data_IF_260194424933
#
_entry.id   IF_260194424933
#
_cell.length_a   1.000
_cell.length_b   1.000
_cell.length_c   1.000
_cell.angle_alpha   90.00
_cell.angle_beta   90.00
_cell.angle_gamma   90.00
#
_symmetry.space_group_name_H-M   'P 1'
#
loop_
_entity.id
_entity.type
_entity.pdbx_description
1 polymer ?
#
# COMPACT_ATOMS: atom_id res chain seq x y z
N UNK A 1 37.76 29.81 -0.25
CA UNK A 1 37.16 31.11 -0.68
C UNK A 1 35.68 31.39 0.01
N UNK A 2 35.30 30.09 0.81
CA UNK A 2 33.91 30.51 1.24
C UNK A 2 34.61 31.56 2.45
N UNK A 3 35.64 31.41 3.09
CA UNK A 3 35.95 32.21 4.66
C UNK A 3 36.04 33.27 4.49
N UNK A 4 36.19 33.82 2.85
CA UNK A 4 36.63 35.20 2.95
C UNK A 4 35.40 36.35 2.93
N UNK A 5 34.42 35.43 2.04
CA UNK A 5 32.83 36.06 1.48
C UNK A 5 31.98 35.68 2.91
N UNK A 6 32.14 35.50 3.78
CA UNK A 6 31.50 35.90 5.45
C UNK A 6 31.83 36.80 5.98
N UNK A 7 33.24 37.50 6.32
CA UNK A 7 33.78 38.56 6.59
C UNK A 7 33.24 39.79 6.22
N UNK A 8 33.22 40.01 4.95
CA UNK A 8 32.58 41.09 3.55
C UNK A 8 31.26 41.11 4.20
N UNK A 9 30.07 40.19 4.61
CA UNK A 9 28.87 40.36 5.56
C UNK A 9 28.96 41.05 6.17
N UNK A 10 29.87 41.08 7.26
CA UNK A 10 29.81 41.72 8.45
C UNK A 10 30.69 43.40 8.16
N UNK A 11 30.79 43.85 7.73
CA UNK A 11 31.67 45.02 6.88
C UNK A 11 30.02 45.56 6.30
N UNK A 12 28.87 45.07 5.62
CA UNK A 12 27.90 46.07 4.98
C UNK A 12 27.39 46.79 5.93
N UNK A 13 26.84 47.89 5.67
CA UNK A 13 25.99 48.53 6.45
C UNK A 13 24.58 48.00 6.88
N UNK A 14 24.08 48.10 8.48
CA UNK A 14 23.01 47.53 8.73
C UNK A 14 21.80 47.39 7.69
N UNK A 15 21.05 48.39 7.27
CA UNK A 15 20.36 48.00 6.06
C UNK A 15 20.52 47.13 4.90
N UNK A 16 21.91 47.13 4.37
CA UNK A 16 22.18 46.49 3.33
C UNK A 16 22.55 44.82 3.98
N UNK A 17 22.87 44.51 5.12
CA UNK A 17 22.98 42.96 5.45
C UNK A 17 21.22 42.62 5.47
N UNK A 18 20.37 43.05 5.90
CA UNK A 18 19.04 42.95 6.18
C UNK A 18 18.24 42.72 4.48
N UNK A 19 18.63 43.32 4.13
CA UNK A 19 18.09 43.11 2.34
C UNK A 19 18.38 42.16 1.56
N UNK A 20 20.05 41.46 1.96
CA UNK A 20 20.34 40.11 1.76
C UNK A 20 19.80 39.29 2.51
N UNK A 21 19.83 39.35 3.96
CA UNK A 21 19.36 38.52 4.74
C UNK A 21 17.71 37.97 3.89
N UNK A 22 16.55 39.38 3.76
CA UNK A 22 15.51 39.29 2.70
C UNK A 22 15.68 38.41 1.87
N UNK A 23 16.50 38.67 0.75
CA UNK A 23 16.46 38.10 -0.20
C UNK A 23 16.45 36.56 0.06
N UNK A 24 18.16 36.20 0.19
CA UNK A 24 18.16 34.93 1.04
C UNK A 24 16.91 34.00 1.40
N UNK A 25 16.19 34.52 2.45
CA UNK A 25 14.91 34.10 3.19
C UNK A 25 13.72 34.19 2.00
N UNK A 26 13.50 35.06 0.67
CA UNK A 26 12.44 34.90 0.03
C UNK A 26 13.02 33.61 -0.97
N UNK A 27 14.41 33.94 -1.65
CA UNK A 27 15.23 32.77 -2.43
C UNK A 27 14.04 31.12 -2.07
N UNK A 28 14.50 30.92 -0.19
CA UNK A 28 13.95 29.65 -0.02
C UNK A 28 12.94 29.10 0.01
N UNK A 29 11.95 30.50 0.19
CA UNK A 29 10.45 30.08 0.17
C UNK A 29 10.14 29.77 -0.98
N UNK A 30 10.91 29.95 -2.52
CA UNK A 30 10.92 30.22 -3.67
C UNK A 30 10.78 28.48 -4.52
N UNK A 31 11.87 27.89 -3.31
CA UNK A 31 11.99 25.93 -3.86
C UNK A 31 10.94 25.75 -3.08
N UNK A 32 10.02 26.21 -2.17
CA UNK A 32 8.76 25.05 -1.52
C UNK A 32 8.12 24.63 -3.18
N UNK A 33 8.54 23.49 -3.68
CA UNK A 33 8.27 22.26 -4.45
C UNK A 33 7.04 21.87 -4.19
N UNK A 34 5.82 21.44 -5.36
CA UNK A 34 5.04 20.66 -5.20
C UNK A 34 5.26 19.57 -4.69
N UNK A 35 5.02 19.50 -3.51
CA UNK A 35 4.58 17.83 -3.12
C UNK A 35 3.85 17.21 -3.63
N UNK A 36 3.88 16.44 -4.28
CA UNK A 36 2.70 15.23 -4.83
C UNK A 36 2.48 14.65 -3.30
N UNK A 37 1.84 15.23 -2.31
CA UNK A 37 1.33 14.18 -1.34
C UNK A 37 0.38 13.32 -1.55
N UNK A 38 -0.28 13.42 -2.51
CA UNK A 38 -1.52 12.10 -3.34
C UNK A 38 -0.52 11.79 -4.47
N UNK A 39 0.00 10.19 -3.85
CA UNK A 39 -0.06 9.41 -4.71
C UNK A 39 -0.59 8.96 -5.60
N UNK A 40 -0.19 8.51 -6.79
CA UNK A 40 -1.09 8.51 -8.19
C UNK A 40 -1.93 7.31 -7.44
N UNK A 41 -3.58 7.56 -8.03
CA UNK A 41 -5.04 6.67 -7.70
C UNK A 41 -4.68 5.69 -8.60
N UNK A 42 -3.88 5.83 -9.71
CA UNK A 42 -4.31 4.49 -10.57
C UNK A 42 -3.07 2.88 -10.11
N UNK A 43 -3.71 2.37 -10.40
CA UNK A 43 -3.05 0.88 -9.44
C UNK A 43 -1.87 0.92 -10.29
N UNK A 44 -0.77 0.56 -8.98
CA UNK A 44 0.55 0.54 -9.08
C UNK A 44 1.00 -1.67 -9.75
N UNK A 45 2.05 -1.66 -10.27
CA UNK A 45 2.28 -3.38 -10.31
C UNK A 45 3.77 -3.07 -9.50
N UNK A 46 3.45 -4.29 -8.60
CA UNK A 46 4.05 -5.18 -7.73
C UNK A 46 5.42 -5.84 -8.46
N UNK A 47 6.51 -5.63 -8.11
CA UNK A 47 7.90 -6.62 -8.06
C UNK A 47 7.73 -8.19 -7.34
N UNK A 48 7.34 -9.23 -7.87
CA UNK A 48 7.51 -10.28 -7.48
C UNK A 48 8.18 -11.07 -7.66
N UNK A 49 9.57 -10.74 -8.52
CA UNK A 49 10.65 -11.42 -8.91
C UNK A 49 10.95 -12.34 -7.98
N UNK A 50 11.17 -12.03 -6.46
CA UNK A 50 11.57 -12.95 -5.66
C UNK A 50 10.42 -13.81 -4.83
N UNK A 51 9.88 -14.06 -5.45
CA UNK A 51 8.60 -15.07 -5.11
C UNK A 51 8.69 -16.07 -6.01
N UNK A 52 8.35 -17.61 -5.50
CA UNK A 52 8.31 -18.93 -6.80
C UNK A 52 6.86 -18.06 -7.73
N UNK A 53 6.92 -18.47 -8.90
CA UNK A 53 6.04 -18.01 -10.30
C UNK A 53 5.60 -18.80 -9.95
N UNK A 54 4.04 -18.35 -9.76
CA UNK A 54 2.94 -19.54 -10.04
C UNK A 54 2.37 -20.04 -11.18
N UNK A 55 2.71 -19.40 -12.08
CA UNK A 55 2.63 -19.30 -13.48
C UNK A 55 0.89 -18.99 -13.98
N UNK A 56 0.46 -19.14 -15.45
CA UNK A 56 -0.92 -18.82 -15.56
C UNK A 56 -2.03 -18.96 -14.68
N UNK A 57 -2.61 -20.25 -14.19
CA UNK A 57 -3.16 -21.19 -13.57
C UNK A 57 -3.32 -20.37 -12.43
N UNK A 58 -4.44 -20.16 -11.69
CA UNK A 58 -4.90 -19.26 -10.87
C UNK A 58 -4.80 -20.28 -9.64
N UNK A 59 -4.41 -20.25 -8.38
CA UNK A 59 -4.22 -21.12 -7.00
C UNK A 59 -5.87 -20.89 -6.62
N UNK A 60 -6.46 -22.03 -5.81
CA UNK A 60 -7.53 -21.68 -5.44
C UNK A 60 -7.34 -21.43 -4.09
N UNK A 61 -6.63 -21.33 -3.11
CA UNK A 61 -6.14 -21.19 -1.67
C UNK A 61 -4.75 -20.24 -1.79
N UNK A 62 -4.32 -19.92 -0.67
CA UNK A 62 -3.20 -18.62 -0.48
C UNK A 62 -1.93 -19.59 -0.68
N UNK A 63 -0.89 -19.71 -1.65
CA UNK A 63 0.20 -20.49 -1.87
C UNK A 63 1.30 -19.75 -0.61
N UNK A 64 0.80 -18.44 -0.30
CA UNK A 64 2.30 -18.28 0.71
C UNK A 64 1.62 -17.65 2.04
N UNK A 65 0.60 -18.66 2.19
CA UNK A 65 0.07 -18.67 3.90
C UNK A 65 0.47 -18.83 4.81
N UNK A 66 1.71 -20.10 4.48
CA UNK A 66 2.90 -20.69 5.04
C UNK A 66 3.93 -21.08 4.80
N UNK A 67 4.88 -21.35 5.13
CA UNK A 67 6.12 -22.15 4.16
C UNK A 67 7.30 -21.28 4.20
N UNK A 68 8.38 -21.58 3.21
CA UNK A 68 9.95 -20.24 3.08
C UNK A 68 9.54 -19.41 2.66
N UNK A 69 8.30 -19.05 1.46
CA UNK A 69 8.23 -18.27 0.83
C UNK A 69 7.32 -16.68 1.59
N UNK A 70 6.64 -17.02 2.63
CA UNK A 70 5.69 -16.68 3.43
C UNK A 70 6.46 -15.10 3.84
N UNK A 71 7.42 -15.02 4.35
CA UNK A 71 7.76 -14.09 5.22
C UNK A 71 7.96 -13.05 4.28
N UNK A 72 9.07 -13.40 2.52
CA UNK A 72 9.43 -12.28 1.52
C UNK A 72 7.95 -11.92 0.89
N UNK A 73 6.50 -12.79 1.08
CA UNK A 73 5.01 -13.00 0.91
C UNK A 73 4.57 -11.67 1.56
N UNK A 74 4.80 -11.60 3.15
CA UNK A 74 4.43 -10.71 3.63
C UNK A 74 5.23 -9.66 3.35
N UNK A 75 6.57 -9.29 3.54
CA UNK A 75 6.88 -7.97 2.80
C UNK A 75 6.33 -7.53 1.97
N UNK A 76 6.80 -8.17 0.72
CA UNK A 76 5.77 -7.83 -0.51
C UNK A 76 4.34 -7.27 -0.23
N UNK A 77 3.63 -7.73 0.14
CA UNK A 77 2.63 -7.67 0.29
C UNK A 77 2.13 -6.56 1.52
N UNK A 78 2.57 -6.31 2.13
CA UNK A 78 2.64 -4.91 3.33
C UNK A 78 2.97 -3.76 2.00
N UNK A 79 3.73 -3.96 1.67
CA UNK A 79 3.97 -2.62 0.65
C UNK A 79 2.74 -2.31 -0.36
N UNK A 80 2.63 -3.36 -1.29
CA UNK A 80 1.93 -3.61 -2.44
C UNK A 80 0.08 -3.18 -1.64
N UNK A 81 -0.41 -3.63 -0.30
CA UNK A 81 -1.55 -3.00 -0.27
C UNK A 81 -1.49 -2.11 0.40
N UNK A 82 -0.51 -1.32 0.90
CA UNK A 82 -0.49 -0.19 1.38
C UNK A 82 -0.49 1.13 -0.09
N UNK A 83 0.03 0.77 -0.74
CA UNK A 83 0.40 1.10 -2.22
C UNK A 83 -1.22 1.43 -2.85
N UNK A 84 -1.48 0.19 -3.16
CA UNK A 84 -3.20 -0.25 -4.31
C UNK A 84 -4.34 -0.38 -3.20
N UNK A 85 -4.35 -0.89 -1.61
CA UNK A 85 -5.57 -1.20 -0.84
C UNK A 85 -5.74 0.02 0.21
N UNK A 86 -4.80 0.27 0.69
CA UNK A 86 -5.41 1.00 1.85
C UNK A 86 -6.18 2.54 1.76
N UNK A 87 -5.73 3.18 0.64
CA UNK A 87 -6.63 4.42 0.31
C UNK A 87 -8.21 4.44 0.90
N UNK A 88 -8.30 3.23 0.43
CA UNK A 88 -10.24 3.05 0.23
C UNK A 88 -10.57 2.04 1.77
N UNK A 89 -9.55 0.82 2.24
CA UNK A 89 -9.62 0.07 3.01
C UNK A 89 -8.65 0.11 4.58
N UNK A 90 -8.26 1.43 4.39
CA UNK A 90 -7.40 2.55 5.47
C UNK A 90 -5.94 1.48 5.65
N UNK A 91 -5.41 2.20 6.62
CA UNK A 91 -4.25 1.83 6.53
C UNK A 91 -4.31 0.73 7.87
N UNK A 92 -3.30 -0.37 7.81
CA UNK A 92 -3.35 -1.67 8.45
C UNK A 92 -4.75 -2.29 8.50
N UNK A 93 -5.33 -2.41 7.39
CA UNK A 93 -6.46 -2.82 7.03
C UNK A 93 -7.79 -2.15 7.90
N UNK A 94 -7.66 -1.38 8.63
CA UNK A 94 -8.41 -0.88 9.61
C UNK A 94 -9.31 0.49 8.87
N UNK A 95 -10.58 -0.01 8.45
CA UNK A 95 -11.14 1.06 7.37
C UNK A 95 -11.64 2.47 8.20
N UNK A 96 -11.87 3.39 7.30
CA UNK A 96 -12.28 4.84 7.61
C UNK A 96 -13.70 4.65 7.58
N UNK A 97 -14.04 3.66 6.90
CA UNK A 97 -15.84 3.83 6.87
C UNK A 97 -16.04 4.13 5.01
N UNK A 98 -15.20 4.14 4.53
CA UNK A 98 -15.20 4.31 2.75
C UNK A 98 -15.47 3.21 1.70
N UNK A 99 -14.52 1.83 2.76
CA UNK A 99 -14.92 0.60 2.45
C UNK A 99 -14.85 -0.39 3.37
N UNK A 100 -15.20 -1.95 3.13
CA UNK A 100 -14.89 -2.57 4.38
C UNK A 100 -13.75 -3.14 5.14
N UNK A 101 -14.09 -3.51 6.66
CA UNK A 101 -12.09 -3.19 7.31
C UNK A 101 -11.99 -4.45 6.70
N UNK A 102 -10.86 -4.90 6.50
CA UNK A 102 -10.70 -6.32 5.71
C UNK A 102 -9.77 -7.06 6.73
N UNK A 103 -9.76 -6.34 8.13
CA UNK A 103 -9.24 -7.72 9.40
C UNK A 103 -10.63 -8.67 9.31
N UNK A 104 -11.93 -8.26 8.89
CA UNK A 104 -12.96 -8.89 9.71
C UNK A 104 -13.45 -9.69 7.92
N UNK A 105 -12.50 -9.34 7.10
CA UNK A 105 -12.89 -10.73 5.65
C UNK A 105 -13.59 -12.08 6.13
N UNK A 106 -12.57 -12.72 6.80
CA UNK A 106 -13.29 -13.82 6.91
C UNK A 106 -13.45 -13.83 8.83
N UNK A 107 -14.04 -13.37 9.40
CA UNK A 107 -14.06 -13.60 11.01
C UNK A 107 -14.99 -14.39 11.08
N UNK A 108 -16.37 -14.34 10.21
CA UNK A 108 -16.82 -15.96 10.05
C UNK A 108 -16.55 -17.43 10.54
N UNK A 109 -15.13 -17.50 9.83
CA UNK A 109 -14.06 -18.55 10.02
C UNK A 109 -13.33 -18.48 11.03
N UNK A 110 -13.76 -17.58 12.36
CA UNK A 110 -12.86 -17.81 13.18
C UNK A 110 -13.26 -18.83 14.36
N UNK A 111 -14.47 -18.46 14.27
CA UNK A 111 -15.64 -18.94 15.91
C UNK A 111 -15.69 -20.34 15.67
N UNK A 112 -14.96 -21.01 14.13
CA UNK A 112 -15.52 -22.27 13.91
C UNK A 112 -14.63 -23.44 14.43
N UNK A 113 -15.14 -24.00 15.46
CA UNK A 113 -14.35 -24.61 16.62
C UNK A 113 -13.63 -26.14 15.81
N UNK A 114 -14.25 -25.96 14.57
CA UNK A 114 -14.34 -27.94 13.60
C UNK A 114 -12.58 -27.33 13.18
N UNK A 115 -11.56 -28.05 12.70
CA UNK A 115 -10.02 -27.48 12.17
C UNK A 115 -10.93 -27.72 10.82
N UNK A 116 -11.15 -28.77 10.19
CA UNK A 116 -11.33 -28.89 8.95
C UNK A 116 -12.57 -28.21 7.97
N UNK A 117 -13.32 -27.61 8.90
CA UNK A 117 -14.52 -26.69 8.65
C UNK A 117 -13.75 -25.49 8.77
N UNK A 118 -12.93 -25.08 9.33
CA UNK A 118 -12.37 -23.79 9.74
C UNK A 118 -11.67 -23.43 8.58
N UNK A 119 -10.40 -24.72 8.29
CA UNK A 119 -9.79 -24.11 6.46
C UNK A 119 -10.76 -23.97 5.55
N UNK A 120 -11.67 -25.27 5.64
CA UNK A 120 -12.20 -25.15 4.31
C UNK A 120 -12.96 -23.50 4.52
N UNK A 121 -13.47 -23.58 5.14
CA UNK A 121 -13.89 -21.35 5.67
C UNK A 121 -12.49 -20.88 4.65
N UNK A 122 -11.52 -20.93 4.98
CA UNK A 122 -10.80 -19.74 4.46
C UNK A 122 -10.38 -20.04 3.51
N UNK A 123 -10.36 -21.26 2.73
CA UNK A 123 -10.02 -21.36 1.47
C UNK A 123 -11.32 -20.42 0.70
N UNK A 124 -12.63 -21.22 0.85
CA UNK A 124 -13.76 -20.04 0.36
C UNK A 124 -13.72 -18.83 0.39
N UNK A 125 -13.34 -18.24 1.21
CA UNK A 125 -12.82 -17.00 1.66
C UNK A 125 -11.54 -16.41 0.89
N UNK A 126 -10.85 -17.12 0.62
CA UNK A 126 -9.60 -16.74 -0.24
C UNK A 126 -10.30 -16.63 -2.04
N UNK A 127 -10.85 -17.70 -2.63
CA UNK A 127 -11.80 -17.63 -3.56
C UNK A 127 -12.52 -16.84 -3.89
N UNK A 128 -13.10 -15.89 -2.48
CA UNK A 128 -13.70 -14.62 -2.64
C UNK A 128 -12.83 -13.70 -2.68
N UNK A 129 -11.82 -13.59 -2.14
CA UNK A 129 -10.73 -12.46 -2.16
C UNK A 129 -10.23 -12.25 -3.38
N UNK A 130 -9.65 -13.68 -4.14
CA UNK A 130 -9.07 -13.04 -5.25
C UNK A 130 -10.26 -12.82 -6.26
N UNK A 131 -11.39 -13.31 -6.45
CA UNK A 131 -12.33 -13.21 -7.26
C UNK A 131 -12.68 -11.25 -7.21
N UNK A 132 -12.71 -10.82 -6.11
CA UNK A 132 -13.30 -9.83 -5.78
C UNK A 132 -11.74 -8.41 -6.24
N UNK A 133 -10.17 -9.34 -6.38
CA UNK A 133 -9.60 -8.06 -6.16
C UNK A 133 -9.18 -8.02 -7.86
N UNK A 134 -9.75 -9.19 -8.34
CA UNK A 134 -8.94 -9.11 -9.69
C UNK A 134 -10.22 -8.27 -10.55
N UNK A 135 -11.37 -8.81 -10.46
CA UNK A 135 -12.40 -8.31 -10.86
C UNK A 135 -13.47 -6.95 -10.72
N UNK A 136 -12.77 -6.54 -9.12
CA UNK A 136 -13.39 -5.43 -8.57
C UNK A 136 -14.71 -5.53 -8.18
N UNK A 137 -15.63 -4.55 -7.77
CA UNK A 137 -17.18 -4.06 -7.58
C UNK A 137 -17.62 -3.10 -8.27
N UNK A 138 -18.69 -3.00 -8.59
CA UNK A 138 -19.39 -2.09 -8.94
C UNK A 138 -20.92 -2.61 -9.21
N UNK A 139 -21.69 -1.10 -9.04
CA UNK A 139 -23.05 -1.49 -8.93
C UNK A 139 -23.49 0.00 -9.32
N UNK A 140 -24.73 0.00 -10.19
CA UNK A 140 -25.36 0.77 -10.70
C UNK A 140 -24.32 1.83 -11.75
N UNK A 141 -23.25 0.78 -12.55
CA UNK A 141 -22.50 1.62 -13.11
C UNK A 141 -21.21 2.45 -12.44
N UNK A 142 -21.55 2.50 -11.50
CA UNK A 142 -20.52 2.87 -10.61
C UNK A 142 -19.34 2.28 -9.94
N UNK A 143 -18.01 2.23 -10.34
CA UNK A 143 -17.04 1.07 -9.84
C UNK A 143 -16.90 1.79 -8.02
N UNK A 144 -16.58 0.66 -7.37
CA UNK A 144 -16.57 0.68 -5.55
C UNK A 144 -15.19 0.49 -5.84
N UNK A 145 -14.30 -0.34 -5.92
CA UNK A 145 -13.72 -1.00 -5.96
C UNK A 145 -12.68 -1.59 -7.89
N UNK A 146 -11.93 -0.75 -7.90
CA UNK A 146 -10.96 -0.73 -9.50
C UNK A 146 -10.99 -2.80 -9.53
N UNK A 147 -11.14 -3.34 -10.60
CA UNK A 147 -10.19 -4.51 -11.05
C UNK A 147 -8.89 -4.18 -11.28
N UNK A 148 -8.07 -5.59 -10.66
CA UNK A 148 -6.54 -5.22 -10.59
C UNK A 148 -5.93 -6.38 -11.70
N UNK A 149 -6.83 -7.17 -11.67
CA UNK A 149 -6.62 -8.22 -12.88
C UNK A 149 -5.85 -7.46 -14.25
N UNK A 150 -4.59 -7.96 -14.92
CA UNK A 150 -3.43 -7.48 -15.95
C UNK A 150 -2.81 -6.75 -15.59
N UNK A 151 -3.02 -5.89 -14.20
CA UNK A 151 -2.33 -4.75 -13.19
C UNK A 151 -0.86 -5.54 -12.23
N UNK A 152 -1.92 -6.34 -11.52
CA UNK A 152 -1.27 -7.18 -10.08
C UNK A 152 -1.05 -8.42 -10.84
N UNK A 153 0.03 -8.90 -10.79
CA UNK A 153 0.63 -10.58 -10.75
C UNK A 153 -0.44 -11.45 -9.91
N UNK A 154 -0.69 -12.61 -10.29
CA UNK A 154 -1.17 -13.52 -8.59
C UNK A 154 -0.28 -13.27 -7.59
N UNK A 155 0.99 -13.31 -7.80
CA UNK A 155 1.96 -13.67 -6.67
C UNK A 155 1.73 -12.77 -5.62
N UNK A 156 1.56 -10.87 -6.89
CA UNK A 156 1.15 -9.86 -5.78
C UNK A 156 -0.33 -9.74 -4.79
N UNK A 157 -1.25 -10.51 -5.77
CA UNK A 157 -2.85 -10.52 -4.83
C UNK A 157 -2.42 -11.31 -3.84
N UNK A 158 -1.65 -12.55 -4.20
CA UNK A 158 -1.50 -13.36 -2.82
C UNK A 158 -0.42 -12.93 -1.68
N UNK A 159 0.38 -12.14 -1.89
CA UNK A 159 1.31 -11.67 -1.51
C UNK A 159 0.39 -10.33 -0.22
N UNK A 160 -0.83 -9.56 -1.14
CA UNK A 160 -1.59 -8.88 -0.25
C UNK A 160 -2.40 -9.55 0.59
N UNK A 161 -2.60 -10.88 0.30
CA UNK A 161 -3.61 -11.79 0.95
C UNK A 161 -2.82 -12.04 2.25
N UNK A 162 -1.56 -12.56 1.24
CA UNK A 162 -0.94 -13.07 3.32
C UNK A 162 -0.54 -12.07 4.42
N UNK A 163 -0.69 -10.78 3.90
CA UNK A 163 -0.61 -9.55 4.46
C UNK A 163 -2.03 -9.65 5.61
N UNK A 164 -2.83 -9.51 4.63
CA UNK A 164 -3.93 -9.61 5.20
C UNK A 164 -4.61 -10.58 6.20
N UNK A 165 -4.17 -12.11 5.81
CA UNK A 165 -4.12 -12.83 7.26
C UNK A 165 -3.20 -12.55 8.43
N UNK A 166 -2.39 -11.53 8.29
CA UNK A 166 -1.71 -11.26 9.75
C UNK A 166 -2.36 -10.13 10.50
N UNK A 167 -3.61 -9.59 9.81
CA UNK A 167 -4.13 -8.81 10.14
C UNK A 167 -5.78 -9.15 10.85
N UNK A 168 -6.16 -10.15 10.51
CA UNK A 168 -7.11 -10.74 11.38
C UNK A 168 -7.64 -10.51 12.58
N UNK A 169 -8.50 -10.14 12.81
CA UNK A 169 -9.47 -10.00 13.90
C UNK A 169 -10.33 -11.09 14.62
N UNK A 170 -9.98 -11.95 15.98
CA UNK A 170 -10.75 -12.74 16.11
C UNK A 170 -12.13 -12.17 16.10
#
# INVERSE_FOLDING_TARGET
MLLKDLVMLAYLNTPLRRIFQMLLLSLTMLCGTTVFAHGDVVPQSVDTSSLPQLGPKWRDANPFSTGPAQAEALRIGTSAYNQNCARCHGLEAISGGISPDLRMLDRDCSDLKDAAKKQACHQEMDEYFVATVRRGRTRDGRVYMPPFEGILTQEAIWSIKTYLETRRQP
#
